data_IF_441111159956
#
_entry.id   IF_441111159956
#
_cell.length_a   1.000
_cell.length_b   1.000
_cell.length_c   1.000
_cell.angle_alpha   90.00
_cell.angle_beta   90.00
_cell.angle_gamma   90.00
#
_symmetry.space_group_name_H-M   'P 1'
#
loop_
_entity.id
_entity.type
_entity.pdbx_description
1 polymer ?
#
# COMPACT_ATOMS: atom_id res chain seq x y z
N UNK A 1 -0.74 -8.73 10.22
CA UNK A 1 -0.50 -8.05 8.95
C UNK A 1 -0.04 -6.66 9.46
N UNK A 2 -1.39 -5.61 10.54
CA UNK A 2 -1.40 -4.73 10.90
C UNK A 2 -0.64 -4.35 12.18
N UNK A 3 -0.08 -5.24 13.11
CA UNK A 3 0.81 -5.19 14.12
C UNK A 3 2.13 -5.15 13.65
N UNK A 4 2.77 -5.72 12.63
CA UNK A 4 3.59 -6.34 12.49
C UNK A 4 4.20 -5.07 11.16
N UNK A 5 3.35 -4.00 10.22
CA UNK A 5 3.45 -2.76 9.75
C UNK A 5 3.17 -1.73 11.08
N UNK A 6 3.01 -1.93 12.20
CA UNK A 6 2.81 -0.84 12.93
C UNK A 6 1.88 0.26 12.72
N UNK A 7 0.60 -0.71 11.72
CA UNK A 7 -0.53 0.19 11.38
C UNK A 7 -1.90 -0.67 12.07
N UNK A 8 -2.81 0.13 12.31
CA UNK A 8 -4.58 -0.27 12.70
C UNK A 8 -5.22 -1.04 11.53
N UNK A 9 -5.29 -1.96 12.11
CA UNK A 9 -6.81 -2.53 11.18
C UNK A 9 -7.47 -2.14 9.96
N UNK A 10 -7.78 -1.08 10.44
CA UNK A 10 -8.17 -0.04 9.34
C UNK A 10 -7.42 0.38 8.27
N UNK A 11 -6.37 0.93 8.67
CA UNK A 11 -5.31 1.15 7.67
C UNK A 11 -5.49 0.03 6.93
N UNK A 12 -5.19 -1.54 7.27
CA UNK A 12 -5.06 -2.45 5.60
C UNK A 12 -6.29 -2.51 5.36
N UNK A 13 -7.24 -2.94 5.70
CA UNK A 13 -8.26 -2.68 5.15
C UNK A 13 -8.77 -1.43 4.50
N UNK A 14 -8.02 0.07 4.54
CA UNK A 14 -8.16 0.79 3.76
C UNK A 14 -7.47 0.54 2.76
N UNK A 15 -6.03 -0.21 2.43
CA UNK A 15 -5.10 -0.31 1.26
C UNK A 15 -5.96 -1.82 0.35
N UNK A 16 -6.12 -2.49 1.41
CA UNK A 16 -7.22 -4.01 0.58
C UNK A 16 -8.40 -3.16 -0.15
N UNK A 17 -9.01 -1.95 0.01
CA UNK A 17 -10.63 -1.84 -0.26
C UNK A 17 -10.11 -0.96 -1.49
N UNK A 18 -9.07 -0.44 -2.07
CA UNK A 18 -8.67 0.69 -2.96
C UNK A 18 -8.91 1.79 -2.50
N UNK A 19 -9.41 2.19 -1.62
CA UNK A 19 -10.28 3.35 -0.97
C UNK A 19 -8.94 4.64 -0.63
N UNK A 20 -7.98 4.11 -0.63
CA UNK A 20 -7.37 5.14 -0.01
C UNK A 20 -5.61 5.17 -0.22
N UNK A 21 -5.11 5.70 -1.27
CA UNK A 21 -3.48 5.91 -1.68
C UNK A 21 -2.97 5.91 -0.65
N UNK A 22 -2.24 5.16 -0.43
CA UNK A 22 -1.64 4.99 0.90
C UNK A 22 -0.43 5.36 1.31
N UNK A 23 0.24 6.34 2.26
CA UNK A 23 1.40 6.93 2.35
C UNK A 23 2.56 6.38 1.99
N UNK A 24 3.25 7.24 1.08
CA UNK A 24 4.73 6.43 1.11
C UNK A 24 5.43 5.61 2.02
N UNK A 25 5.05 5.84 3.08
CA UNK A 25 6.20 5.05 4.38
C UNK A 25 5.50 4.08 4.46
N UNK A 26 3.96 3.55 4.33
CA UNK A 26 3.22 2.21 4.51
C UNK A 26 3.47 1.58 3.22
N UNK A 27 3.73 2.40 1.54
CA UNK A 27 3.98 1.53 0.90
C UNK A 27 5.39 0.91 1.03
N UNK A 28 6.12 1.43 1.58
CA UNK A 28 7.59 1.19 1.43
C UNK A 28 7.74 0.11 2.81
N UNK A 29 6.55 0.30 4.13
CA UNK A 29 6.94 -0.93 5.18
C UNK A 29 6.25 -1.85 3.99
N UNK A 30 4.91 -2.13 3.41
CA UNK A 30 4.63 -3.06 3.00
C UNK A 30 5.28 -3.82 1.95
N UNK A 31 6.26 -3.30 1.19
CA UNK A 31 7.04 -3.87 0.09
C UNK A 31 7.93 -4.72 0.66
N UNK A 32 8.83 -4.08 2.21
CA UNK A 32 9.40 -4.87 2.79
C UNK A 32 9.19 -5.47 3.91
N UNK A 33 7.96 -5.91 4.05
CA UNK A 33 6.73 -6.88 4.62
C UNK A 33 6.70 -8.29 3.64
N UNK A 34 6.65 -7.99 2.28
CA UNK A 34 5.96 -8.94 1.32
C UNK A 34 7.27 -9.62 0.78
N UNK A 35 8.17 -9.02 0.72
CA UNK A 35 9.78 -9.07 0.06
C UNK A 35 9.56 -8.80 -1.44
N UNK A 36 8.80 -8.01 -1.96
CA UNK A 36 8.68 -7.29 -3.03
C UNK A 36 9.25 -5.68 -3.10
N UNK A 37 8.77 -5.08 -4.63
CA UNK A 37 9.10 -3.55 -4.78
C UNK A 37 7.82 -2.36 -4.60
N UNK A 38 7.97 -1.49 -3.89
CA UNK A 38 6.99 -0.71 -4.08
C UNK A 38 6.12 -0.29 -5.30
N UNK A 39 7.14 -0.61 -6.41
CA UNK A 39 6.40 -0.29 -7.71
C UNK A 39 5.53 -2.09 -8.57
N UNK A 40 5.81 -2.88 -7.63
CA UNK A 40 5.18 -3.82 -8.09
C UNK A 40 4.00 -4.36 -6.99
N UNK A 41 3.69 -3.31 -5.83
CA UNK A 41 2.75 -3.37 -5.29
C UNK A 41 1.52 -2.23 -5.58
N UNK A 42 1.97 -0.65 -6.25
CA UNK A 42 1.48 -0.06 -6.78
C UNK A 42 1.68 0.39 -8.15
N UNK A 43 0.43 0.18 -9.01
CA UNK A 43 0.54 0.64 -10.28
C UNK A 43 -0.27 1.82 -10.63
N UNK A 44 0.20 3.06 -10.51
CA UNK A 44 -0.41 4.17 -11.18
C UNK A 44 -1.09 4.07 -12.46
N UNK A 45 -2.41 4.50 -12.11
CA UNK A 45 -3.39 4.43 -13.08
C UNK A 45 -3.42 5.53 -13.77
N UNK A 46 -2.41 4.92 -15.13
CA UNK A 46 -1.91 5.33 -16.49
C UNK A 46 -3.07 6.35 -16.89
N UNK A 47 -4.67 6.20 -16.84
CA UNK A 47 -6.01 6.45 -17.88
C UNK A 47 -6.16 7.72 -17.43
N UNK A 48 -5.36 8.74 -16.37
CA UNK A 48 -5.89 10.08 -16.18
C UNK A 48 -4.97 10.98 -17.54
N UNK A 49 -3.95 10.66 -18.28
CA UNK A 49 -3.45 11.21 -19.22
C UNK A 49 -4.09 11.04 -20.75
N UNK A 50 -4.98 10.38 -20.49
CA UNK A 50 -6.22 10.36 -21.65
C UNK A 50 -7.48 11.13 -21.93
#
# INVERSE_FOLDING_TARGET
MADALGVTRQTVNAVENEKYSPTLLLAMKLAKFLHTTVEELFIPDDTEWL
#
